data_IF_924229662956
#
_entry.id   IF_924229662956
#
_cell.length_a   1.000
_cell.length_b   1.000
_cell.length_c   1.000
_cell.angle_alpha   90.00
_cell.angle_beta   90.00
_cell.angle_gamma   90.00
#
_symmetry.space_group_name_H-M   'P 1'
#
loop_
_entity.id
_entity.type
_entity.pdbx_description
1 polymer ?
#
# COMPACT_ATOMS: atom_id res chain seq x y z
N UNK A 1 5.73 -53.41 6.49
CA UNK A 1 5.69 -51.88 6.28
C UNK A 1 5.41 -51.78 7.15
N UNK A 2 5.95 -51.61 8.52
CA UNK A 2 4.85 -50.86 9.37
C UNK A 2 5.43 -50.76 10.85
N UNK A 3 6.77 -50.44 10.57
CA UNK A 3 7.55 -49.85 11.65
C UNK A 3 8.69 -49.11 11.48
N UNK A 4 9.17 -48.26 10.61
CA UNK A 4 9.52 -47.34 10.47
C UNK A 4 8.92 -45.57 10.09
N UNK A 5 8.27 -45.33 11.07
CA UNK A 5 7.49 -44.10 11.17
C UNK A 5 7.18 -43.46 12.44
N UNK A 6 7.98 -44.16 13.36
CA UNK A 6 7.64 -43.80 15.17
C UNK A 6 9.35 -43.31 15.98
N UNK A 7 10.15 -42.46 15.02
CA UNK A 7 11.24 -41.84 15.11
C UNK A 7 11.98 -40.45 14.69
N UNK A 8 10.53 -39.35 14.79
CA UNK A 8 10.62 -38.32 14.93
C UNK A 8 10.57 -37.59 16.03
N UNK A 9 11.22 -37.18 16.74
CA UNK A 9 11.77 -36.90 18.21
C UNK A 9 10.35 -35.85 17.99
N UNK A 10 9.33 -35.81 18.91
CA UNK A 10 8.03 -34.46 18.95
C UNK A 10 8.65 -33.67 19.39
N UNK A 11 8.55 -32.94 18.53
CA UNK A 11 9.11 -31.47 18.82
C UNK A 11 7.95 -30.47 19.39
N UNK A 12 7.72 -31.07 20.48
CA UNK A 12 6.36 -29.58 21.18
C UNK A 12 6.57 -28.69 20.60
N UNK A 13 6.40 -27.75 19.51
CA UNK A 13 6.41 -26.54 19.40
C UNK A 13 5.79 -25.55 20.81
N UNK A 14 5.80 -25.02 21.37
CA UNK A 14 5.07 -23.83 22.95
C UNK A 14 4.64 -23.06 21.65
N UNK A 15 3.65 -22.74 20.78
CA UNK A 15 2.90 -21.49 20.58
C UNK A 15 2.86 -20.81 21.98
N UNK A 16 3.85 -20.13 22.51
CA UNK A 16 3.38 -18.99 23.20
C UNK A 16 3.17 -18.18 22.41
N UNK A 17 1.48 -17.88 22.36
CA UNK A 17 0.60 -16.78 21.80
C UNK A 17 0.59 -15.54 22.61
N UNK A 18 1.36 -14.47 21.75
CA UNK A 18 1.89 -13.39 22.23
C UNK A 18 0.73 -12.83 23.50
N UNK A 19 0.78 -12.47 24.43
CA UNK A 19 0.03 -12.61 25.88
C UNK A 19 -1.25 -11.29 25.27
N UNK A 20 -2.95 -11.91 25.36
CA UNK A 20 -3.21 -10.90 24.83
C UNK A 20 -3.02 -9.41 25.18
N UNK A 21 -2.97 -8.70 24.07
CA UNK A 21 -2.79 -7.55 24.16
C UNK A 21 -3.84 -6.85 24.81
N UNK A 22 -4.11 -6.15 25.95
CA UNK A 22 -4.80 -5.83 26.46
C UNK A 22 -5.24 -4.89 26.06
N UNK A 23 -6.25 -4.59 25.46
CA UNK A 23 -7.10 -3.85 24.31
C UNK A 23 -7.42 -3.08 25.53
N UNK A 24 -7.08 -2.03 26.32
CA UNK A 24 -7.62 -1.03 27.25
C UNK A 24 -8.85 -0.68 26.60
N UNK A 25 -10.08 -1.42 26.92
CA UNK A 25 -11.21 -0.50 25.94
C UNK A 25 -11.86 0.54 26.72
N UNK A 26 -11.27 1.84 26.96
CA UNK A 26 -11.40 2.51 26.95
C UNK A 26 -12.15 3.10 25.21
N UNK A 27 -13.81 2.97 25.36
CA UNK A 27 -14.85 2.98 24.70
C UNK A 27 -14.11 3.94 24.45
N UNK A 28 -14.14 4.88 23.10
CA UNK A 28 -13.54 6.43 22.60
C UNK A 28 -14.49 7.12 22.97
N UNK A 29 -14.40 8.25 23.68
CA UNK A 29 -15.36 8.89 23.97
C UNK A 29 -16.01 9.95 22.89
N UNK A 30 -15.57 9.73 21.55
CA UNK A 30 -15.73 10.36 20.35
C UNK A 30 -17.02 9.42 19.86
N UNK A 31 -17.42 8.19 19.87
CA UNK A 31 -18.18 7.58 19.37
C UNK A 31 -19.67 8.48 20.03
N UNK A 32 -19.81 9.14 21.05
CA UNK A 32 -21.29 9.84 21.80
C UNK A 32 -21.25 11.32 21.26
N UNK A 33 -20.34 12.02 20.57
CA UNK A 33 -20.03 13.18 20.02
C UNK A 33 -20.72 13.21 18.50
N UNK A 34 -19.90 12.09 18.13
CA UNK A 34 -20.58 11.58 16.58
C UNK A 34 -22.46 11.80 16.71
N UNK A 35 -22.98 10.96 17.45
CA UNK A 35 -24.22 10.63 17.53
C UNK A 35 -25.19 12.17 18.05
N UNK A 36 -24.14 12.88 19.15
CA UNK A 36 -25.01 14.07 19.03
C UNK A 36 -24.99 15.33 18.03
N UNK A 37 -23.78 15.44 17.03
CA UNK A 37 -23.60 15.79 16.39
C UNK A 37 -24.56 15.41 15.26
N UNK A 38 -24.77 14.24 14.82
CA UNK A 38 -25.72 13.62 13.85
C UNK A 38 -27.22 14.22 14.30
N UNK A 39 -27.60 14.08 15.46
CA UNK A 39 -28.76 14.80 16.04
C UNK A 39 -28.91 16.30 15.97
N UNK A 40 -27.89 16.85 16.24
CA UNK A 40 -27.91 18.23 16.26
C UNK A 40 -27.87 18.44 14.31
N UNK A 41 -26.89 18.06 13.71
CA UNK A 41 -27.24 18.64 12.30
C UNK A 41 -28.46 18.50 11.66
N UNK A 42 -29.00 16.79 11.79
CA UNK A 42 -30.78 17.29 11.31
C UNK A 42 -31.52 18.26 11.78
N UNK A 43 -31.48 18.82 13.44
CA UNK A 43 -32.44 19.65 13.77
C UNK A 43 -32.18 21.14 13.13
N UNK A 44 -30.52 20.91 12.97
CA UNK A 44 -29.86 22.22 12.48
C UNK A 44 -30.55 22.34 10.86
N UNK A 45 -30.03 21.67 9.94
CA UNK A 45 -30.77 21.07 8.64
C UNK A 45 -32.47 21.30 8.07
N UNK A 46 -33.38 21.01 9.01
CA UNK A 46 -34.67 21.24 9.44
C UNK A 46 -34.83 22.54 9.44
N UNK A 47 -34.24 22.79 10.29
CA UNK A 47 -34.52 24.50 10.91
C UNK A 47 -34.43 25.29 9.45
N UNK A 48 -33.07 25.14 8.70
CA UNK A 48 -32.84 25.65 7.61
C UNK A 48 -33.35 25.75 5.91
N UNK A 49 -34.01 24.53 6.19
CA UNK A 49 -35.02 24.17 5.32
C UNK A 49 -36.62 24.71 5.51
N UNK A 50 -36.83 24.50 6.71
CA UNK A 50 -38.45 25.70 7.15
C UNK A 50 -37.91 26.99 6.61
N UNK A 51 -36.86 27.68 7.02
CA UNK A 51 -36.46 29.13 6.99
C UNK A 51 -36.31 29.57 5.73
N UNK A 52 -35.50 28.61 4.91
CA UNK A 52 -35.13 28.65 2.87
C UNK A 52 -36.69 29.02 2.73
N UNK A 53 -37.66 27.90 2.68
CA UNK A 53 -38.93 27.69 1.89
C UNK A 53 -39.98 28.01 2.98
N UNK A 54 -40.33 28.71 3.36
CA UNK A 54 -41.48 29.11 4.08
C UNK A 54 -41.57 30.67 3.78
N UNK A 55 -42.93 31.29 3.27
CA UNK A 55 -43.12 32.68 3.02
C UNK A 55 -42.80 33.48 3.98
N UNK A 56 -42.01 35.06 3.74
CA UNK A 56 -42.19 36.42 4.58
C UNK A 56 -43.37 36.70 5.70
N UNK A 57 -44.17 36.21 5.20
CA UNK A 57 -45.65 36.16 5.50
C UNK A 57 -45.79 35.15 6.79
N UNK A 58 -45.71 34.87 6.47
CA UNK A 58 -45.86 33.23 7.96
C UNK A 58 -44.26 33.31 8.92
N UNK A 59 -43.89 34.09 8.62
CA UNK A 59 -42.24 34.57 9.44
C UNK A 59 -42.79 35.78 10.61
N UNK A 60 -43.57 36.44 9.67
CA UNK A 60 -43.46 37.62 10.29
C UNK A 60 -44.33 37.61 11.64
N UNK A 61 -45.43 36.44 11.13
CA UNK A 61 -46.44 36.30 12.08
C UNK A 61 -46.06 35.72 12.95
N UNK A 62 -44.67 34.90 13.18
CA UNK A 62 -44.42 34.30 13.88
C UNK A 62 -43.69 35.20 15.11
N UNK A 63 -43.47 36.10 14.44
CA UNK A 63 -42.65 37.16 15.36
C UNK A 63 -41.17 37.19 14.76
N UNK A 64 -41.12 36.48 13.73
CA UNK A 64 -39.35 36.90 13.50
C UNK A 64 -39.41 37.77 12.29
N UNK A 65 -38.80 38.88 12.56
CA UNK A 65 -38.88 40.04 11.77
C UNK A 65 -36.83 40.16 11.08
N UNK A 66 -35.92 39.78 11.98
CA UNK A 66 -34.68 39.78 11.61
C UNK A 66 -34.09 38.35 11.22
N UNK A 67 -34.23 38.62 10.12
CA UNK A 67 -33.33 37.12 9.29
C UNK A 67 -32.23 37.49 7.95
N UNK A 68 -31.33 37.08 7.77
CA UNK A 68 -30.05 37.21 6.96
C UNK A 68 -31.06 37.23 5.65
N UNK A 69 -30.20 37.47 4.04
CA UNK A 69 -31.32 37.68 3.21
C UNK A 69 -31.52 36.56 2.63
N UNK A 70 -32.45 36.02 2.21
CA UNK A 70 -32.96 34.84 1.37
C UNK A 70 -31.67 34.46 0.29
N UNK A 71 -30.52 35.28 -0.16
CA UNK A 71 -29.83 34.76 -1.08
C UNK A 71 -28.65 33.78 -0.35
N UNK A 72 -28.69 33.81 1.31
CA UNK A 72 -27.94 32.96 2.10
C UNK A 72 -28.49 31.28 1.81
N UNK A 73 -29.62 31.11 1.32
CA UNK A 73 -30.32 29.69 1.36
C UNK A 73 -29.76 29.13 0.18
N UNK A 74 -29.76 30.04 -1.03
CA UNK A 74 -28.82 29.39 -2.38
C UNK A 74 -27.00 29.73 -1.88
N UNK A 75 -26.69 30.47 -1.66
CA UNK A 75 -25.10 30.74 -1.21
C UNK A 75 -24.47 29.99 -0.64
N UNK A 76 -24.84 28.90 0.65
CA UNK A 76 -24.51 28.08 1.56
C UNK A 76 -24.27 27.16 0.66
N UNK A 77 -25.50 26.25 -0.03
CA UNK A 77 -25.01 24.73 -0.50
C UNK A 77 -24.35 25.05 -1.94
N UNK A 78 -24.32 26.33 -2.32
CA UNK A 78 -23.39 26.39 -3.59
C UNK A 78 -22.15 26.46 -3.04
N UNK A 79 -21.41 27.41 -2.10
CA UNK A 79 -20.07 27.33 -1.31
C UNK A 79 -19.63 25.95 -0.85
N UNK A 80 -20.89 25.01 -0.27
CA UNK A 80 -20.48 23.60 -0.07
C UNK A 80 -19.61 22.57 -0.85
N UNK A 81 -20.30 22.44 -1.85
CA UNK A 81 -20.49 21.99 -3.55
C UNK A 81 -19.04 22.10 -3.68
N UNK A 82 -18.61 23.81 -4.06
CA UNK A 82 -17.52 24.12 -4.74
C UNK A 82 -16.91 23.66 -3.24
N UNK A 83 -16.56 23.68 -2.40
CA UNK A 83 -15.62 23.36 -1.28
C UNK A 83 -15.19 22.01 -1.20
N UNK A 84 -16.03 20.82 -1.56
CA UNK A 84 -16.14 19.75 -2.06
C UNK A 84 -15.10 19.50 -2.76
N UNK A 85 -15.06 20.35 -4.18
CA UNK A 85 -14.15 19.99 -5.00
C UNK A 85 -12.69 20.70 -4.80
N UNK A 86 -13.03 21.73 -4.19
CA UNK A 86 -11.43 22.37 -4.02
C UNK A 86 -10.44 21.76 -2.78
N UNK A 87 -11.75 20.38 -2.13
CA UNK A 87 -10.80 19.73 -0.98
C UNK A 87 -10.33 18.91 -1.90
N UNK A 88 -10.87 18.21 -3.06
CA UNK A 88 -10.24 17.30 -3.52
C UNK A 88 -8.88 17.59 -4.96
N UNK A 89 -9.24 18.80 -5.81
CA UNK A 89 -7.92 19.61 -6.13
C UNK A 89 -6.72 19.80 -5.27
N UNK A 90 -6.93 20.16 -3.80
CA UNK A 90 -6.06 20.53 -2.89
C UNK A 90 -5.30 19.39 -2.31
N UNK A 91 -5.98 18.37 -1.99
CA UNK A 91 -5.67 17.23 -1.97
C UNK A 91 -4.91 16.45 -3.00
N UNK A 92 -5.28 16.34 -4.38
CA UNK A 92 -4.19 16.21 -5.01
C UNK A 92 -3.20 16.47 -5.22
N UNK A 93 -3.13 18.25 -5.63
CA UNK A 93 -2.15 19.52 -5.60
C UNK A 93 -1.47 18.88 -4.18
N UNK A 94 -1.42 18.80 -2.93
CA UNK A 94 -0.60 18.89 -1.80
C UNK A 94 -0.30 17.38 -2.09
N UNK A 95 -0.82 16.29 -2.38
CA UNK A 95 0.37 14.90 -2.28
C UNK A 95 0.62 14.97 -3.74
N UNK A 96 0.89 15.56 -4.68
CA UNK A 96 1.91 15.60 -5.80
C UNK A 96 3.09 16.80 -4.99
N UNK A 97 2.86 17.31 -4.54
CA UNK A 97 3.97 18.61 -3.75
C UNK A 97 4.91 17.98 -3.13
N UNK A 98 4.22 16.39 -2.70
CA UNK A 98 5.05 15.96 -1.59
C UNK A 98 5.25 15.02 -1.92
N UNK A 99 5.15 14.47 -3.24
CA UNK A 99 5.89 13.28 -3.34
C UNK A 99 6.49 13.53 -4.54
N UNK A 100 8.04 12.92 -4.42
CA UNK A 100 9.01 12.52 -4.88
C UNK A 100 8.65 12.80 -6.63
N UNK A 101 10.23 13.40 -7.27
CA UNK A 101 10.10 12.83 -8.50
C UNK A 101 10.36 11.45 -9.11
N UNK A 102 9.58 11.22 -9.90
CA UNK A 102 8.61 9.88 -10.77
C UNK A 102 10.18 9.50 -10.93
N UNK A 103 11.42 9.35 -11.01
CA UNK A 103 13.10 8.65 -11.15
C UNK A 103 13.38 8.54 -9.63
N UNK A 104 12.74 9.04 -8.50
CA UNK A 104 13.44 8.67 -7.64
C UNK A 104 13.07 7.21 -7.23
N UNK A 105 14.00 6.57 -6.65
CA UNK A 105 13.68 5.33 -6.14
C UNK A 105 12.66 5.23 -4.66
N UNK A 106 13.01 6.68 -4.12
CA UNK A 106 12.29 6.56 -2.78
C UNK A 106 10.45 6.69 -2.88
N UNK A 107 10.54 6.42 -4.06
CA UNK A 107 9.01 5.83 -4.64
C UNK A 107 8.65 4.48 -4.58
N UNK A 108 9.74 3.59 -4.79
CA UNK A 108 9.70 2.23 -4.27
C UNK A 108 10.13 1.71 -3.27
N UNK A 109 11.25 2.05 -2.58
CA UNK A 109 11.62 2.01 -0.98
C UNK A 109 11.47 3.20 -0.63
N UNK A 110 11.40 2.87 1.03
CA UNK A 110 12.04 3.98 2.11
C UNK A 110 12.38 3.44 2.84
N UNK A 111 13.01 4.59 4.29
CA UNK A 111 14.14 4.25 5.29
C UNK A 111 13.26 2.96 5.78
N UNK A 112 11.98 2.87 6.22
CA UNK A 112 11.33 1.91 7.20
C UNK A 112 11.41 0.61 6.08
N UNK A 113 11.64 0.22 4.64
CA UNK A 113 11.58 -1.19 4.09
C UNK A 113 12.63 -1.95 4.37
N UNK A 114 11.81 -3.20 4.72
CA UNK A 114 12.85 -4.38 5.71
C UNK A 114 13.26 -5.24 4.21
N UNK A 115 14.78 -4.64 3.50
CA UNK A 115 14.85 -5.44 2.61
C UNK A 115 15.44 -6.19 2.92
N UNK A 116 15.30 -7.58 2.10
CA UNK A 116 16.14 -8.96 2.56
C UNK A 116 17.46 -8.61 1.71
N UNK A 117 18.35 -8.94 3.24
CA UNK A 117 20.08 -9.07 2.34
C UNK A 117 20.42 -10.20 2.77
N UNK A 118 20.99 -11.03 1.91
CA UNK A 118 21.58 -12.28 1.87
C UNK A 118 22.95 -12.03 3.07
N UNK A 119 23.25 -11.16 4.10
CA UNK A 119 24.27 -11.49 5.07
C UNK A 119 23.92 -11.64 6.60
N UNK A 120 22.33 -11.22 6.21
CA UNK A 120 21.94 -11.26 7.68
C UNK A 120 21.07 -12.91 7.85
N UNK A 121 21.07 -13.43 6.43
CA UNK A 121 20.63 -14.78 6.47
C UNK A 121 21.43 -15.80 7.31
N UNK A 122 21.16 -16.78 8.11
CA UNK A 122 22.56 -17.53 8.35
C UNK A 122 22.82 -18.63 7.29
N UNK A 123 23.66 -19.19 7.36
CA UNK A 123 24.16 -20.21 5.86
C UNK A 123 23.44 -20.85 6.24
N UNK A 124 23.20 -22.48 4.88
CA UNK A 124 22.34 -23.29 5.10
C UNK A 124 23.05 -24.09 6.29
N UNK A 125 23.88 -24.41 6.57
CA UNK A 125 24.34 -25.58 7.44
C UNK A 125 23.94 -24.94 8.83
N UNK A 126 23.49 -23.71 9.71
CA UNK A 126 23.81 -23.13 10.68
C UNK A 126 22.44 -23.19 10.44
N UNK A 127 21.61 -23.45 9.79
CA UNK A 127 20.02 -22.85 10.08
C UNK A 127 19.54 -24.10 11.05
N UNK A 128 18.44 -23.52 12.28
CA UNK A 128 17.56 -25.06 12.74
C UNK A 128 17.04 -25.41 11.88
N UNK A 129 16.10 -27.09 12.00
CA UNK A 129 15.10 -27.91 11.14
C UNK A 129 13.87 -27.03 11.17
N UNK A 130 13.87 -26.06 11.48
CA UNK A 130 12.40 -25.38 12.11
C UNK A 130 12.95 -23.77 11.45
N UNK A 131 13.39 -23.33 11.13
CA UNK A 131 14.39 -22.65 10.57
C UNK A 131 13.04 -21.74 9.44
N UNK A 132 12.44 -20.59 9.77
CA UNK A 132 11.58 -19.50 8.90
C UNK A 132 12.38 -18.46 8.85
N UNK A 133 12.57 -17.54 8.29
CA UNK A 133 13.19 -16.25 7.76
C UNK A 133 11.61 -15.40 7.94
N UNK A 134 12.69 -14.12 9.35
CA UNK A 134 11.98 -13.01 9.27
C UNK A 134 10.88 -12.11 7.95
N UNK A 135 10.01 -11.94 7.80
CA UNK A 135 9.49 -11.27 6.71
C UNK A 135 10.13 -9.88 6.27
N UNK A 136 10.91 -10.50 5.24
CA UNK A 136 11.45 -8.84 4.18
C UNK A 136 11.04 -9.12 2.95
N UNK A 137 10.96 -7.78 2.14
CA UNK A 137 11.30 -7.16 1.59
C UNK A 137 12.14 -7.73 0.45
N UNK A 138 11.99 -8.49 -0.78
CA UNK A 138 12.04 -8.81 -1.70
C UNK A 138 12.37 -7.55 -2.94
N UNK A 139 13.52 -7.05 -3.36
CA UNK A 139 14.18 -5.97 -4.26
C UNK A 139 13.33 -6.10 -5.45
N UNK A 140 12.45 -5.34 -5.92
CA UNK A 140 11.65 -5.74 -7.39
C UNK A 140 12.15 -6.04 -8.64
N UNK A 141 13.62 -5.54 -8.21
CA UNK A 141 15.08 -6.29 -9.74
C UNK A 141 15.10 -7.76 -9.82
N UNK A 142 14.98 -8.43 -8.41
CA UNK A 142 15.14 -9.96 -8.04
C UNK A 142 13.66 -10.21 -8.45
N UNK A 143 12.69 -10.10 -8.51
CA UNK A 143 11.36 -10.56 -8.72
C UNK A 143 11.39 -10.65 -9.92
N UNK A 144 11.29 -9.42 -10.73
CA UNK A 144 11.51 -9.22 -11.73
C UNK A 144 12.81 -10.07 -13.10
N UNK A 145 14.03 -10.17 -12.07
CA UNK A 145 14.52 -11.01 -13.11
C UNK A 145 14.06 -12.53 -13.25
N UNK A 146 13.12 -12.98 -11.57
CA UNK A 146 12.90 -14.60 -11.64
C UNK A 146 11.60 -14.84 -12.29
N UNK A 147 10.96 -13.52 -12.26
CA UNK A 147 9.65 -13.74 -13.07
C UNK A 147 9.38 -13.54 -14.50
N UNK A 148 10.30 -12.95 -14.73
CA UNK A 148 10.09 -12.56 -16.18
C UNK A 148 11.41 -12.65 -17.21
N UNK A 149 12.21 -13.95 -16.77
CA UNK A 149 13.10 -14.13 -17.52
C UNK A 149 12.57 -15.36 -18.42
N UNK A 150 11.99 -15.04 -19.16
CA UNK A 150 11.95 -16.31 -20.73
C UNK A 150 13.19 -17.58 -20.22
N UNK A 151 12.69 -18.46 -20.33
CA UNK A 151 13.96 -19.86 -20.19
C UNK A 151 14.44 -19.96 -21.61
N UNK A 152 16.18 -19.02 -21.69
CA UNK A 152 16.57 -19.64 -22.24
C UNK A 152 16.32 -20.90 -22.75
N UNK A 153 15.79 -21.07 -23.59
CA UNK A 153 15.78 -22.68 -24.24
C UNK A 153 17.26 -22.72 -25.20
N UNK A 154 18.02 -23.43 -23.96
CA UNK A 154 19.60 -23.63 -24.49
C UNK A 154 19.41 -24.58 -25.35
N UNK A 155 19.60 -24.35 -27.14
CA UNK A 155 19.37 -25.78 -27.71
C UNK A 155 20.25 -26.81 -27.41
N UNK A 156 19.61 -27.80 -26.92
CA UNK A 156 19.84 -28.91 -26.58
C UNK A 156 21.22 -29.60 -27.17
N UNK A 157 22.73 -29.05 -26.75
CA UNK A 157 24.10 -29.49 -27.18
C UNK A 157 24.15 -30.73 -27.21
N UNK A 158 25.15 -31.58 -27.41
CA UNK A 158 26.13 -31.78 -28.90
C UNK A 158 26.35 -32.70 -29.54
N UNK A 159 26.53 -32.40 -31.13
CA UNK A 159 26.71 -33.01 -32.11
C UNK A 159 28.81 -33.17 -32.29
N UNK A 160 29.44 -33.99 -31.23
CA UNK A 160 31.10 -34.48 -31.37
C UNK A 160 31.29 -35.15 -33.03
N UNK A 161 31.40 -34.69 -33.76
CA UNK A 161 32.46 -34.75 -34.94
C UNK A 161 33.79 -34.83 -34.73
N UNK A 162 34.40 -35.88 -34.59
CA UNK A 162 36.07 -36.19 -34.38
C UNK A 162 36.67 -35.98 -35.65
N UNK A 163 37.88 -35.47 -35.85
CA UNK A 163 38.71 -35.88 -36.65
C UNK A 163 38.84 -35.55 -38.16
N UNK A 164 39.47 -34.51 -38.95
CA UNK A 164 41.13 -34.84 -38.91
C UNK A 164 41.84 -33.78 -39.98
N UNK A 165 43.02 -33.66 -39.33
CA UNK A 165 44.35 -33.78 -40.30
C UNK A 165 45.09 -32.38 -41.14
N UNK A 166 46.12 -31.73 -40.54
CA UNK A 166 47.25 -31.25 -40.70
C UNK A 166 47.97 -30.01 -41.43
N UNK A 167 48.26 -29.31 -40.91
CA UNK A 167 49.98 -28.90 -40.61
C UNK A 167 50.22 -27.83 -41.87
N UNK A 168 50.95 -26.62 -41.83
CA UNK A 168 51.75 -26.05 -42.19
C UNK A 168 51.67 -24.71 -43.48
N UNK A 169 51.72 -23.90 -43.35
CA UNK A 169 52.96 -22.97 -44.11
C UNK A 169 52.89 -21.71 -44.25
N UNK A 170 53.95 -20.90 -43.68
CA UNK A 170 54.28 -19.86 -43.69
C UNK A 170 54.11 -18.50 -44.57
N UNK A 171 54.62 -17.40 -44.57
CA UNK A 171 55.13 -15.93 -45.59
C UNK A 171 53.82 -14.59 -44.99
N UNK A 172 54.20 -13.84 -44.41
CA UNK A 172 54.54 -12.67 -45.23
C UNK A 172 53.65 -12.02 -46.24
N UNK A 173 53.21 -10.78 -45.65
CA UNK A 173 53.77 -9.70 -45.54
C UNK A 173 52.46 -8.21 -45.73
N UNK A 174 52.96 -7.35 -44.61
CA UNK A 174 53.61 -5.90 -45.29
C UNK A 174 52.49 -5.40 -46.44
N UNK A 175 52.17 -4.05 -45.84
CA UNK A 175 51.56 -2.89 -46.77
C UNK A 175 50.31 -2.54 -47.25
N UNK A 176 49.91 -1.18 -46.99
CA UNK A 176 48.35 -0.55 -47.03
C UNK A 176 48.42 0.26 -46.08
#
# INVERSE_FOLDING_TARGET
MTHLVSRLPGISYKVDRAPPIAMTNKTPIYEYYGFVMYLASFVVVGLYIVWAYVPDHILHGLGITYYPSRYWAMAIPTWVMTFVWFIFFYFMTYNLMNTPPFDSLDCITDEHAMIMERSKIPPLEDRPLDYMPELHDIPITVVNAYLYQEPIIAPLTPSLSSHHRTSSVSSSSKFG
#
